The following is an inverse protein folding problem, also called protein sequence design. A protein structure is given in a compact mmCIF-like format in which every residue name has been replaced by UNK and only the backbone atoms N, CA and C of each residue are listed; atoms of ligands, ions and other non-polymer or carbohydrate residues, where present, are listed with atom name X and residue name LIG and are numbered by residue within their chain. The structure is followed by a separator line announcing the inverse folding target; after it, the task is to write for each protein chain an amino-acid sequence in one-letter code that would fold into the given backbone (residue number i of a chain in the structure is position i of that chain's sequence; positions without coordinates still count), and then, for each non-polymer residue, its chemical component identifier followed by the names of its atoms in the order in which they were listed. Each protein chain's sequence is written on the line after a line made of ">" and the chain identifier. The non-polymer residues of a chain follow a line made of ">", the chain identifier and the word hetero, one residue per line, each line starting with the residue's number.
data_IF_507605680556
#
_entry.id   IF_507605680556
#
_cell.length_a   1.000
_cell.length_b   1.000
_cell.length_c   1.000
_cell.angle_alpha   90.00
_cell.angle_beta   90.00
_cell.angle_gamma   90.00
#
_symmetry.space_group_name_H-M   'P 1'
#
loop_
_entity.id
_entity.type
_entity.pdbx_description
1 polymer ?
#
# COMPACT_ATOMS: atom_id res chain seq x y z
N UNK A 1 18.80 6.99 -16.04
CA UNK A 1 18.52 5.94 -16.26
C UNK A 1 16.21 5.88 -16.55
N UNK A 2 15.97 5.37 -17.57
CA UNK A 2 14.81 5.44 -17.17
C UNK A 2 14.27 4.53 -16.66
N UNK A 3 12.99 4.70 -15.98
CA UNK A 3 12.19 3.84 -15.08
C UNK A 3 11.09 3.65 -15.55
N UNK A 4 10.70 2.22 -16.20
CA UNK A 4 9.88 1.40 -16.76
C UNK A 4 9.04 1.55 -15.79
N UNK A 5 7.66 1.90 -16.35
CA UNK A 5 6.35 1.40 -15.26
C UNK A 5 6.27 -0.14 -15.22
N UNK A 6 4.71 -0.59 -14.30
CA UNK A 6 4.56 -1.73 -13.73
C UNK A 6 4.93 -2.47 -14.84
N UNK A 7 5.12 -3.94 -14.89
CA UNK A 7 4.80 -5.01 -15.62
C UNK A 7 3.36 -5.26 -15.64
N UNK A 8 2.79 -5.81 -17.04
CA UNK A 8 1.90 -6.86 -16.76
C UNK A 8 1.49 -7.68 -15.46
N UNK A 9 2.57 -8.28 -15.23
CA UNK A 9 2.62 -9.11 -14.35
C UNK A 9 2.19 -8.47 -12.62
N UNK A 10 3.07 -7.38 -12.85
CA UNK A 10 2.48 -6.24 -11.93
C UNK A 10 1.32 -5.92 -11.30
N UNK A 11 1.10 -5.43 -12.94
CA UNK A 11 -0.47 -4.81 -12.57
C UNK A 11 -1.66 -5.51 -12.34
N UNK A 12 -1.26 -6.70 -12.87
CA UNK A 12 -2.70 -8.03 -12.50
C UNK A 12 -2.20 -8.38 -11.52
N UNK A 13 -1.54 -8.44 -10.51
CA UNK A 13 -1.24 -8.77 -8.92
C UNK A 13 -1.78 -7.44 -8.60
N UNK A 14 -1.92 -6.02 -8.49
CA UNK A 14 -1.87 -5.00 -8.03
C UNK A 14 -3.36 -5.24 -7.75
N UNK A 15 -4.22 -5.12 -9.06
CA UNK A 15 -5.37 -5.29 -9.49
C UNK A 15 -6.10 -6.21 -8.64
N UNK A 16 -5.65 -7.70 -8.90
CA UNK A 16 -5.98 -9.05 -7.96
C UNK A 16 -6.40 -8.97 -6.65
N UNK A 17 -4.81 -8.40 -6.43
CA UNK A 17 -4.94 -8.24 -4.37
C UNK A 17 -6.00 -6.95 -4.27
N UNK A 18 -5.78 -5.88 -4.71
CA UNK A 18 -7.21 -4.69 -4.12
C UNK A 18 -9.05 -5.15 -4.05
N UNK A 19 -8.77 -6.05 -5.58
CA UNK A 19 -9.98 -6.78 -5.82
C UNK A 19 -10.50 -7.50 -4.33
N UNK A 20 -9.47 -8.36 -4.19
CA UNK A 20 -9.75 -9.22 -2.94
C UNK A 20 -10.05 -8.40 -1.70
N UNK A 21 -9.74 -7.05 -1.66
CA UNK A 21 -9.66 -6.55 -0.34
C UNK A 21 -11.26 -5.80 -0.17
N UNK A 22 -11.25 -5.37 -1.65
CA UNK A 22 -12.55 -4.60 -1.98
C UNK A 22 -13.57 -5.83 -1.27
N UNK A 23 -13.75 -6.87 -2.05
CA UNK A 23 -14.80 -7.98 -1.93
C UNK A 23 -14.94 -8.46 -0.83
N UNK A 24 -13.60 -8.35 0.27
CA UNK A 24 -14.23 -8.73 1.36
C UNK A 24 -14.28 -7.83 2.80
N UNK A 25 -14.57 -6.19 1.81
CA UNK A 25 -15.12 -5.46 2.62
C UNK A 25 -14.10 -5.08 3.73
N UNK A 26 -12.77 -5.36 3.42
CA UNK A 26 -11.02 -4.85 4.47
C UNK A 26 -10.61 -3.39 4.11
N UNK A 27 -11.43 -3.01 3.25
CA UNK A 27 -10.77 -1.57 2.19
C UNK A 27 -12.43 -1.18 1.97
N UNK A 28 -12.98 0.41 2.23
CA UNK A 28 -13.69 1.03 1.68
C UNK A 28 -13.68 2.47 0.95
N UNK A 29 -14.00 2.28 0.08
CA UNK A 29 -13.48 3.52 -1.27
C UNK A 29 -12.27 3.73 -1.80
N UNK A 30 -11.21 4.68 -1.05
CA UNK A 30 -9.73 4.79 -1.83
C UNK A 30 -9.01 4.91 -0.35
N UNK A 31 -9.59 4.20 0.77
CA UNK A 31 -8.86 3.20 1.80
C UNK A 31 -7.43 2.57 1.39
N UNK A 32 -6.93 2.18 2.24
CA UNK A 32 -5.73 1.30 1.77
C UNK A 32 -4.87 1.92 1.06
N UNK A 33 -3.46 0.96 0.79
CA UNK A 33 -2.43 0.99 0.00
C UNK A 33 -2.02 -0.29 -0.57
N UNK A 34 -1.30 -0.64 -1.57
CA UNK A 34 -0.43 -1.59 -1.51
C UNK A 34 0.60 -1.13 -1.99
N UNK A 35 1.87 -1.65 -2.39
CA UNK A 35 3.38 -1.86 -2.47
C UNK A 35 4.16 -3.23 -2.85
N UNK A 36 5.11 -3.15 -3.77
CA UNK A 36 6.34 -4.23 -4.00
C UNK A 36 6.96 -3.24 -4.26
N UNK A 37 8.40 -3.70 -3.37
CA UNK A 37 9.61 -3.30 -3.61
C UNK A 37 10.37 -4.55 -4.78
N UNK A 38 10.89 -3.80 -6.06
CA UNK A 38 11.57 -4.52 -6.95
C UNK A 38 13.28 -4.55 -6.32
N UNK A 39 13.73 -5.89 -6.79
CA UNK A 39 14.82 -5.99 -6.62
C UNK A 39 16.27 -4.96 -7.07
N UNK A 40 16.10 -4.02 -7.32
CA UNK A 40 16.37 -2.47 -7.47
C UNK A 40 16.58 -1.46 -7.12
N UNK A 41 15.86 -1.65 -5.58
CA UNK A 41 15.27 -1.20 -4.69
C UNK A 41 14.05 -0.05 -4.71
N UNK A 42 13.88 0.10 -6.00
CA UNK A 42 12.41 1.05 -6.31
C UNK A 42 11.35 0.53 -5.92
N UNK A 43 10.36 0.81 -5.51
CA UNK A 43 8.65 0.47 -4.74
C UNK A 43 7.77 0.93 -5.99
N UNK A 44 6.79 0.44 -6.15
CA UNK A 44 5.71 0.91 -6.73
C UNK A 44 4.95 0.53 -5.60
N UNK A 45 3.97 1.75 -5.71
CA UNK A 45 2.87 1.49 -4.70
C UNK A 45 1.44 1.95 -5.72
N UNK A 46 0.47 2.16 -4.72
CA UNK A 46 -0.75 2.55 -5.50
C UNK A 46 -0.89 3.98 -5.52
N UNK A 47 -1.17 4.62 -6.35
CA UNK A 47 -1.69 6.41 -6.58
C UNK A 47 -2.16 7.01 -5.14
N UNK A 48 -2.03 8.15 -4.77
CA UNK A 48 -2.98 8.77 -4.36
C UNK A 48 -4.34 9.02 -4.54
N UNK A 49 -5.56 8.80 -3.45
CA UNK A 49 -6.83 8.77 -4.37
C UNK A 49 -7.27 7.78 -5.12
N UNK A 50 -6.35 6.88 -5.43
CA UNK A 50 -6.94 5.55 -6.30
C UNK A 50 -7.73 4.74 -5.27
N UNK A 51 -8.80 4.25 -6.13
CA UNK A 51 -9.76 3.01 -5.48
C UNK A 51 -9.30 1.51 -5.93
N UNK A 52 -8.94 1.09 -4.60
CA UNK A 52 -7.76 -0.41 -4.56
C UNK A 52 -8.48 -1.68 -5.26
N UNK A 53 -10.25 -1.35 -5.50
CA UNK A 53 -11.08 -2.31 -5.76
C UNK A 53 -10.63 -2.62 -7.30
N UNK A 54 -10.48 -1.62 -7.97
CA UNK A 54 -10.61 -0.89 -9.26
C UNK A 54 -9.39 -0.27 -10.08
N UNK A 55 -8.44 -0.59 -9.70
CA UNK A 55 -6.87 -0.45 -9.77
C UNK A 55 -6.51 -0.11 -11.50
N UNK A 56 -6.21 1.47 -11.78
CA UNK A 56 -6.29 1.56 -13.26
C UNK A 56 -4.44 1.51 -13.22
N UNK A 57 -4.06 1.04 -14.56
CA UNK A 57 -2.85 1.21 -14.89
C UNK A 57 -1.42 2.06 -14.44
N UNK A 58 -1.96 3.65 -14.46
CA UNK A 58 -1.99 4.79 -14.55
C UNK A 58 -1.87 4.90 -12.74
N UNK A 59 -2.85 4.47 -11.59
CA UNK A 59 -2.38 4.75 -10.45
C UNK A 59 -1.73 3.25 -9.95
N UNK A 60 -0.85 2.86 -10.57
CA UNK A 60 0.47 2.17 -10.14
C UNK A 60 1.72 2.79 -10.39
N UNK A 61 2.04 3.61 -9.21
CA UNK A 61 3.44 4.88 -9.64
C UNK A 61 4.48 4.09 -9.33
N UNK A 62 5.78 4.28 -9.16
CA UNK A 62 6.93 4.39 -9.27
C UNK A 62 7.58 5.14 -8.33
N UNK A 63 8.55 5.05 -7.17
CA UNK A 63 8.84 5.88 -6.43
C UNK A 63 10.52 5.54 -6.23
N UNK A 64 11.11 6.12 -5.82
CA UNK A 64 12.71 5.28 -5.17
C UNK A 64 13.13 5.40 -3.44
N UNK A 65 13.79 4.42 -2.71
CA UNK A 65 14.13 4.61 -2.15
C UNK A 65 13.72 5.77 -0.85
N UNK A 66 14.04 6.91 -1.27
CA UNK A 66 14.12 8.11 -0.75
C UNK A 66 12.12 8.43 -1.12
N UNK A 67 11.49 7.76 -1.74
CA UNK A 67 10.02 8.19 -1.99
C UNK A 67 9.78 9.12 -3.15
N UNK A 68 10.92 9.35 -3.57
CA UNK A 68 10.81 10.68 -5.18
C UNK A 68 10.44 9.62 -6.18
N UNK A 69 8.58 10.36 -6.89
CA UNK A 69 8.41 9.58 -8.02
C UNK A 69 9.26 10.03 -9.28
N UNK A 70 9.29 8.30 -9.87
CA UNK A 70 10.11 8.33 -11.38
C UNK A 70 8.85 7.67 -12.27
N UNK A 71 8.01 7.61 -12.28
CA UNK A 71 6.71 7.76 -12.92
C UNK A 71 6.15 9.19 -13.12
N UNK A 72 5.59 9.14 -14.59
CA UNK A 72 4.68 10.26 -14.72
C UNK A 72 3.51 10.52 -14.90
N UNK A 73 2.64 11.11 -14.16
CA UNK A 73 1.32 11.09 -13.84
C UNK A 73 1.26 11.41 -12.58
N UNK A 74 0.49 10.14 -11.90
CA UNK A 74 -0.28 10.69 -10.38
C UNK A 74 1.18 10.68 -9.32
N UNK A 75 0.38 10.95 -8.47
CA UNK A 75 1.39 11.14 -6.89
C UNK A 75 1.47 9.79 -6.27
N UNK A 76 2.80 9.45 -5.62
CA UNK A 76 2.28 8.09 -4.09
C UNK A 76 1.50 8.02 -3.27
N UNK A 77 0.95 7.64 -3.21
CA UNK A 77 -0.22 7.14 -2.08
C UNK A 77 0.42 8.44 -0.61
N UNK A 78 -0.29 8.77 0.56
CA UNK A 78 0.21 9.85 1.22
C UNK A 78 0.75 9.14 2.53
N UNK A 79 0.69 7.45 2.19
CA UNK A 79 1.41 6.56 3.56
C UNK A 79 2.84 6.20 2.74
N UNK A 80 2.82 6.64 1.27
CA UNK A 80 3.91 6.00 0.88
C UNK A 80 5.50 5.92 2.19
N UNK A 81 5.22 6.86 2.74
CA UNK A 81 5.99 6.71 3.93
C UNK A 81 6.31 5.66 4.83
N UNK A 82 5.47 5.52 5.09
CA UNK A 82 4.97 4.22 5.98
C UNK A 82 5.66 2.88 4.89
N UNK A 83 4.94 2.94 3.87
CA UNK A 83 5.46 1.59 3.61
C UNK A 83 7.49 1.56 3.16
N UNK A 84 8.09 2.91 2.76
CA UNK A 84 9.43 3.03 2.99
C UNK A 84 9.69 2.62 4.24
N UNK A 85 9.43 3.02 5.36
CA UNK A 85 9.81 2.23 6.47
C UNK A 85 9.93 1.11 7.00
N UNK A 86 8.56 0.58 6.78
CA UNK A 86 8.76 -1.02 7.05
C UNK A 86 9.69 -1.77 5.57
N UNK A 87 10.10 -1.30 4.66
CA UNK A 87 11.01 -2.14 3.80
C UNK A 87 12.34 -1.75 4.39
N UNK A 88 12.48 -0.14 4.81
CA UNK A 88 14.11 -0.57 5.16
C UNK A 88 14.16 -0.63 6.18
N UNK A 89 13.51 -1.15 7.38
CA UNK A 89 13.58 -1.55 8.96
C UNK A 89 13.47 -3.36 8.77
N UNK A 90 12.93 -4.07 7.42
CA UNK A 90 12.49 -5.46 7.49
C UNK A 90 13.08 -5.83 5.63
N UNK A 91 14.44 -5.91 5.57
CA UNK A 91 14.81 -6.61 4.01
C UNK A 91 14.46 -7.12 3.75
N UNK A 92 13.96 -8.43 4.33
CA UNK A 92 13.17 -9.56 3.69
C UNK A 92 11.70 -9.40 2.94
N UNK A 93 11.03 -8.52 3.33
CA UNK A 93 9.84 -8.23 3.07
C UNK A 93 9.84 -7.21 1.61
N UNK A 94 9.25 -7.84 0.40
CA UNK A 94 9.22 -7.23 -0.68
C UNK A 94 7.87 -6.81 -0.84
N UNK A 95 6.83 -6.52 -0.46
CA UNK A 95 5.52 -6.55 -0.55
C UNK A 95 4.94 -6.01 0.64
N UNK A 96 3.99 -4.95 1.07
CA UNK A 96 3.24 -4.33 1.74
C UNK A 96 1.88 -3.90 1.58
N UNK A 97 0.70 -4.61 2.26
CA UNK A 97 -0.59 -4.35 2.10
C UNK A 97 -1.19 -3.65 3.68
N UNK A 98 -1.81 -2.58 3.27
CA UNK A 98 -2.25 -1.82 4.01
C UNK A 98 -4.09 -1.89 4.14
N UNK A 99 -4.33 -2.43 4.64
CA UNK A 99 -5.94 -2.44 4.87
C UNK A 99 -6.79 -1.81 6.22
N UNK A 100 -7.87 -1.28 5.85
CA UNK A 100 -8.77 -0.68 6.93
C UNK A 100 -9.70 -1.61 7.60
N UNK A 101 -9.07 -3.58 7.89
CA UNK A 101 -10.70 -4.44 8.70
C UNK A 101 -11.50 -3.34 9.43
N UNK A 102 -12.75 -3.45 9.31
CA UNK A 102 -14.01 -2.79 10.01
C UNK A 102 -13.28 -3.12 11.38
N UNK A 103 -13.11 -4.47 11.99
CA UNK A 103 -13.29 -4.73 13.41
C UNK A 103 -12.07 -4.44 14.02
N UNK A 104 -10.74 -4.51 13.48
CA UNK A 104 -9.77 -3.93 13.85
C UNK A 104 -9.88 -2.36 13.46
N UNK A 105 -9.93 -1.70 12.75
CA UNK A 105 -10.53 -0.29 13.11
C UNK A 105 -11.51 0.27 13.81
N UNK A 106 -12.78 0.07 14.10
CA UNK A 106 -13.46 0.06 15.39
C UNK A 106 -12.76 -0.22 16.55
N UNK A 107 -11.94 -1.34 16.77
CA UNK A 107 -11.03 -1.22 18.23
C UNK A 107 -9.62 -0.33 18.05
N UNK A 108 -9.21 0.03 17.28
CA UNK A 108 -8.36 0.91 17.12
C UNK A 108 -9.07 2.44 17.61
N UNK A 109 -10.23 2.77 16.75
CA UNK A 109 -10.92 4.08 17.03
C UNK A 109 -11.52 3.87 18.27
N UNK A 110 -12.15 3.19 19.06
CA UNK A 110 -12.91 2.96 20.21
C UNK A 110 -12.04 2.60 21.46
N UNK A 111 -10.83 3.61 21.50
CA UNK A 111 -9.99 3.54 22.47
C UNK A 111 -10.51 4.66 23.30
N UNK A 112 -11.32 3.97 24.55
CA UNK A 112 -11.63 4.60 26.14
C UNK A 112 -10.43 4.92 26.96
N UNK A 113 -10.42 6.20 27.99
CA UNK A 113 -9.43 6.07 28.69
C UNK A 113 -8.93 4.96 29.62
N UNK A 114 -7.71 4.49 29.38
CA UNK A 114 -7.39 3.05 30.69
C UNK A 114 -7.78 2.06 29.55
N UNK A 115 -8.31 2.17 28.39
CA UNK A 115 -7.93 0.63 27.37
C UNK A 115 -6.83 0.50 26.84
N UNK A 116 -6.17 -1.20 27.49
CA UNK A 116 -5.51 -1.35 26.31
C UNK A 116 -5.35 -1.24 25.14
N UNK A 117 -4.11 -1.26 24.96
CA UNK A 117 -3.46 -0.86 23.90
C UNK A 117 -3.45 -2.33 22.93
N UNK A 118 -4.56 -2.78 22.43
CA UNK A 118 -4.51 -3.89 21.75
C UNK A 118 -3.32 -4.04 20.36
N UNK A 119 -2.13 -3.88 20.44
CA UNK A 119 -1.22 -5.20 19.65
C UNK A 119 -1.73 -5.13 18.93
N UNK A 120 -2.22 -4.54 17.44
CA UNK A 120 -2.59 -5.68 16.59
C UNK A 120 -1.25 -6.19 16.03
N UNK A 121 -0.20 -6.33 16.23
CA UNK A 121 1.19 -7.08 15.35
C UNK A 121 0.66 -8.20 16.29
N UNK A 122 0.10 -8.32 17.48
CA UNK A 122 0.36 -9.94 18.48
C UNK A 122 1.51 -10.25 18.62
N UNK A 123 2.82 -9.56 18.66
CA UNK A 123 4.04 -10.47 18.84
C UNK A 123 5.13 -9.40 19.53
#
# INVERSE_FOLDING_TARGET
>A
MIHHGPTAAQIRLFQEVGRRLDRRGLIASNDGNLSVRDPDGTILITATGSRKGYLKTDEIVRVDAQGKVLSRGRGASSECHMHREIYRTRPAISAVVHAHPPIATGFAVAREAGARRYDMWGI
#
